data_IF_743795153029
#
_entry.id   IF_743795153029
#
_cell.length_a   1.000
_cell.length_b   1.000
_cell.length_c   1.000
_cell.angle_alpha   90.00
_cell.angle_beta   90.00
_cell.angle_gamma   90.00
#
_symmetry.space_group_name_H-M   'P 1'
#
loop_
_entity.id
_entity.type
_entity.pdbx_description
1 polymer ?
#
# COMPACT_ATOMS: atom_id res chain seq x y z
N UNK A 1 -22.80 -5.68 -24.01
CA UNK A 1 -22.63 -4.55 -24.09
C UNK A 1 -20.85 -3.93 -23.39
N UNK A 2 -20.44 -4.01 -24.60
CA UNK A 2 -18.92 -3.96 -24.34
C UNK A 2 -18.09 -1.83 -23.66
N UNK A 3 -17.81 -2.09 -22.73
CA UNK A 3 -17.51 -0.52 -21.93
C UNK A 3 -16.62 -0.18 -22.92
N UNK A 4 -16.84 1.24 -23.03
CA UNK A 4 -15.88 2.12 -24.15
C UNK A 4 -14.43 2.18 -24.11
N UNK A 5 -14.41 2.34 -22.29
CA UNK A 5 -13.47 2.04 -21.67
C UNK A 5 -12.61 1.06 -21.20
N UNK A 6 -12.86 0.02 -21.32
CA UNK A 6 -12.72 -1.19 -20.77
C UNK A 6 -11.51 -1.39 -20.93
N UNK A 7 -10.35 -1.60 -22.27
CA UNK A 7 -9.09 -1.31 -21.91
C UNK A 7 -8.10 -0.79 -21.19
N UNK A 8 -8.30 0.62 -21.02
CA UNK A 8 -7.84 1.50 -20.46
C UNK A 8 -7.84 1.64 -18.57
N UNK A 9 -9.11 0.78 -18.44
CA UNK A 9 -9.25 0.63 -17.12
C UNK A 9 -8.79 -0.65 -16.45
N UNK A 10 -8.16 -1.34 -17.54
CA UNK A 10 -7.17 -2.82 -17.00
C UNK A 10 -6.32 -2.41 -16.99
N UNK A 11 -5.79 -1.36 -17.98
CA UNK A 11 -4.36 -0.48 -18.42
C UNK A 11 -4.17 0.26 -16.68
N UNK A 12 -5.24 0.69 -16.23
CA UNK A 12 -5.11 1.57 -15.49
C UNK A 12 -5.01 0.34 -13.71
N UNK A 13 -5.90 -0.62 -13.45
CA UNK A 13 -5.78 -1.60 -12.65
C UNK A 13 -4.28 -2.48 -12.45
N UNK A 14 -4.00 -2.27 -13.39
CA UNK A 14 -2.74 -3.43 -13.72
C UNK A 14 -1.35 -2.26 -13.63
N UNK A 15 -1.42 -1.28 -13.73
CA UNK A 15 -0.44 0.59 -13.01
C UNK A 15 -0.96 0.42 -11.08
N UNK A 16 -1.88 0.48 -10.94
CA UNK A 16 -2.16 -0.09 -9.68
C UNK A 16 -1.50 -0.96 -8.78
N UNK A 17 -1.69 -1.92 -9.47
CA UNK A 17 -0.90 -2.70 -8.88
C UNK A 17 0.32 -3.40 -8.92
N UNK A 18 1.09 -2.91 -10.33
CA UNK A 18 2.53 -2.12 -9.82
C UNK A 18 2.68 -1.19 -8.91
N UNK A 19 2.17 -0.22 -8.68
CA UNK A 19 2.53 0.59 -7.55
C UNK A 19 2.21 0.23 -5.89
N UNK A 20 1.46 -0.54 -5.91
CA UNK A 20 0.92 -1.55 -5.07
C UNK A 20 2.26 -2.42 -4.61
N UNK A 21 2.82 -3.64 -5.12
CA UNK A 21 4.32 -4.24 -4.90
C UNK A 21 5.15 -3.14 -4.87
N UNK A 22 5.52 -2.40 -5.61
CA UNK A 22 6.32 -1.36 -5.22
C UNK A 22 6.52 -1.23 -3.88
N UNK A 23 5.23 0.02 -3.38
CA UNK A 23 4.79 -0.26 -1.86
C UNK A 23 5.23 -1.35 -0.83
N UNK A 24 4.78 -2.17 -0.96
CA UNK A 24 4.59 -3.15 -0.21
C UNK A 24 6.50 -4.07 0.11
N UNK A 25 7.20 -3.88 -1.10
CA UNK A 25 8.76 -4.15 -1.11
C UNK A 25 9.39 -2.90 -0.72
N UNK A 26 9.09 -1.60 -0.58
CA UNK A 26 9.50 -0.70 0.01
C UNK A 26 9.43 -0.51 1.62
N UNK A 27 8.04 -0.88 1.73
CA UNK A 27 7.60 -1.20 3.24
C UNK A 27 8.13 -2.22 3.71
N UNK A 28 8.72 -3.50 3.24
CA UNK A 28 9.40 -4.33 3.96
C UNK A 28 10.59 -4.34 4.00
N UNK A 29 11.24 -3.49 3.03
CA UNK A 29 12.43 -2.76 3.64
C UNK A 29 12.91 -1.63 4.39
N UNK A 30 11.67 -1.13 4.89
CA UNK A 30 11.50 -0.42 5.86
C UNK A 30 11.53 -0.99 6.77
N UNK A 31 10.42 -1.68 7.58
CA UNK A 31 10.26 -2.91 8.15
C UNK A 31 11.69 -3.55 8.96
N UNK A 32 12.53 -4.02 7.94
CA UNK A 32 13.62 -5.19 8.64
C UNK A 32 14.86 -3.79 8.84
N UNK A 33 14.72 -2.55 8.10
CA UNK A 33 15.74 -1.32 8.85
C UNK A 33 15.33 -1.25 10.25
N UNK A 34 13.77 -1.25 10.91
CA UNK A 34 13.45 -0.89 11.85
C UNK A 34 13.76 -2.31 12.80
N UNK A 35 13.74 -3.40 12.57
CA UNK A 35 13.92 -4.58 12.97
C UNK A 35 15.37 -4.33 13.57
N UNK A 36 16.52 -4.26 12.41
CA UNK A 36 18.02 -4.02 12.57
C UNK A 36 18.50 -3.04 13.23
N UNK A 37 17.50 -1.52 13.46
CA UNK A 37 18.28 -0.93 14.80
C UNK A 37 17.24 -1.43 15.62
N UNK A 38 16.28 -1.86 16.09
CA UNK A 38 15.41 -2.78 17.20
C UNK A 38 16.95 -3.46 18.21
N UNK A 39 17.49 -4.36 17.41
CA UNK A 39 18.40 -5.54 17.64
C UNK A 39 19.53 -4.79 17.79
N UNK A 40 20.26 -3.54 17.22
CA UNK A 40 20.93 -2.96 17.41
C UNK A 40 21.17 -2.32 18.82
N UNK A 41 19.89 -1.96 19.26
CA UNK A 41 19.39 -1.33 20.86
C UNK A 41 19.85 -2.37 22.01
N UNK A 42 19.06 -3.20 21.36
CA UNK A 42 18.87 -4.46 22.10
C UNK A 42 20.42 -5.48 22.49
N UNK A 43 21.36 -5.40 21.67
CA UNK A 43 22.38 -5.58 21.48
C UNK A 43 23.45 -4.87 22.83
N UNK A 44 22.92 -3.33 22.36
CA UNK A 44 24.07 -2.84 23.04
C UNK A 44 23.65 -2.53 24.55
N UNK A 45 22.40 -2.49 25.11
CA UNK A 45 21.75 -2.77 25.79
C UNK A 45 22.46 -4.37 26.61
N UNK A 46 22.29 -5.10 26.05
CA UNK A 46 22.66 -7.00 26.80
C UNK A 46 24.35 -6.32 26.84
N UNK A 47 25.07 -5.75 26.00
CA UNK A 47 26.80 -5.65 26.02
C UNK A 47 26.50 -4.75 27.68
N UNK A 48 26.00 -3.73 27.53
CA UNK A 48 26.13 -3.14 29.22
C UNK A 48 25.68 -3.28 30.08
N UNK A 49 24.87 -4.34 30.06
CA UNK A 49 24.59 -5.06 31.47
C UNK A 49 25.80 -6.02 31.65
N UNK A 50 26.34 -6.53 29.98
CA UNK A 50 27.63 -7.48 30.69
C UNK A 50 28.40 -6.53 31.30
N UNK A 51 29.21 -5.49 30.85
CA UNK A 51 29.98 -5.14 31.36
C UNK A 51 29.66 -3.96 33.17
N UNK A 52 28.21 -3.86 33.10
CA UNK A 52 27.91 -3.22 34.70
C UNK A 52 28.06 -4.53 35.86
N UNK A 53 28.64 -6.11 35.12
CA UNK A 53 28.62 -7.27 36.07
C UNK A 53 29.80 -7.16 35.92
N UNK A 54 30.70 -7.19 34.84
CA UNK A 54 32.21 -7.32 34.70
C UNK A 54 32.98 -6.21 35.51
N UNK A 55 32.09 -5.21 35.69
CA UNK A 55 33.09 -3.69 36.79
C UNK A 55 32.62 -4.21 37.96
N UNK A 56 32.29 -5.01 38.60
CA UNK A 56 31.80 -5.35 39.77
C UNK A 56 33.30 -6.43 40.14
N UNK A 57 33.89 -6.91 39.03
CA UNK A 57 35.20 -7.38 39.76
C UNK A 57 36.65 -6.40 38.65
N UNK A 58 37.25 -7.38 39.13
CA UNK A 58 38.73 -6.13 38.71
C UNK A 58 38.99 -6.79 37.17
N UNK A 59 38.92 -5.57 36.52
CA UNK A 59 38.57 -5.61 34.86
C UNK A 59 39.79 -4.89 34.29
N UNK A 60 40.96 -5.22 33.56
CA UNK A 60 41.75 -5.20 32.57
C UNK A 60 41.19 -3.41 31.78
N UNK A 61 42.45 -2.35 32.20
CA UNK A 61 42.10 -1.32 31.57
C UNK A 61 42.05 -1.43 30.06
N UNK A 62 43.14 -2.67 29.22
CA UNK A 62 42.63 -2.91 27.64
C UNK A 62 40.77 -3.14 27.33
N UNK A 63 40.49 -4.06 28.40
CA UNK A 63 39.29 -4.10 28.51
C UNK A 63 38.13 -3.22 28.14
N UNK A 64 38.62 -2.41 28.79
CA UNK A 64 37.65 -0.55 29.06
C UNK A 64 37.64 -0.42 27.60
N UNK A 65 38.67 0.33 27.29
CA UNK A 65 39.37 0.46 25.91
C UNK A 65 38.31 -0.12 24.76
N UNK A 66 38.46 -1.72 24.96
CA UNK A 66 37.66 -2.51 23.66
C UNK A 66 36.03 -2.21 23.74
N UNK A 67 35.24 -2.10 25.09
CA UNK A 67 33.96 -1.89 25.34
C UNK A 67 33.37 -0.25 25.12
N UNK A 68 34.68 0.62 24.96
CA UNK A 68 34.37 2.60 24.31
C UNK A 68 34.26 2.14 23.23
N UNK A 69 35.36 1.88 22.85
CA UNK A 69 34.76 1.83 21.09
C UNK A 69 34.18 1.11 20.57
N UNK A 70 33.68 -0.26 21.16
CA UNK A 70 32.50 -0.58 20.51
C UNK A 70 31.46 0.24 20.96
N UNK A 71 30.92 0.92 22.10
CA UNK A 71 29.94 1.53 22.03
C UNK A 71 29.73 3.11 21.57
N UNK A 72 31.44 3.63 20.97
CA UNK A 72 31.44 4.57 20.27
C UNK A 72 30.97 3.82 18.67
N UNK A 73 31.37 2.99 18.23
CA UNK A 73 31.13 2.52 16.73
C UNK A 73 29.84 1.67 16.92
N UNK A 74 28.82 1.55 18.31
CA UNK A 74 27.38 1.03 17.84
C UNK A 74 26.34 2.73 18.00
N UNK A 75 26.80 3.54 18.83
CA UNK A 75 26.17 4.69 18.37
C UNK A 75 26.25 5.54 16.81
N UNK A 76 27.79 4.98 16.64
CA UNK A 76 27.60 6.05 15.20
C UNK A 76 26.95 4.85 13.77
N UNK A 77 26.93 3.60 14.11
CA UNK A 77 25.87 3.04 13.22
C UNK A 77 24.31 2.70 13.42
N UNK A 78 23.85 3.08 14.91
CA UNK A 78 22.59 3.43 15.17
C UNK A 78 21.96 4.58 14.70
N UNK A 79 23.13 5.78 14.85
CA UNK A 79 22.57 6.97 14.07
C UNK A 79 22.55 6.99 12.22
N UNK A 80 23.28 6.25 11.77
CA UNK A 80 23.15 5.88 10.60
C UNK A 80 22.07 5.12 10.09
N UNK A 81 21.36 3.92 10.70
CA UNK A 81 20.61 3.34 11.00
C UNK A 81 19.34 4.06 11.13
N UNK A 82 19.27 5.25 12.11
CA UNK A 82 18.13 6.23 11.99
C UNK A 82 18.18 7.00 10.89
N UNK A 83 18.98 7.61 10.18
CA UNK A 83 18.96 8.37 9.28
C UNK A 83 18.62 7.39 8.09
N UNK A 84 18.76 6.43 7.31
CA UNK A 84 18.34 5.73 6.88
C UNK A 84 16.81 5.04 6.13
N UNK A 85 16.40 4.94 8.17
CA UNK A 85 15.13 4.93 8.27
C UNK A 85 13.82 5.85 8.00
N UNK A 86 14.48 7.21 8.16
CA UNK A 86 14.02 8.68 7.69
C UNK A 86 14.10 8.37 6.59
N UNK A 87 15.12 8.27 5.98
CA UNK A 87 14.83 8.33 4.12
C UNK A 87 14.03 7.17 3.77
N UNK A 88 14.08 6.30 3.80
CA UNK A 88 13.00 5.36 3.66
C UNK A 88 11.68 5.46 3.69
N UNK A 89 11.79 6.15 5.00
CA UNK A 89 10.36 6.53 5.04
C UNK A 89 9.66 7.61 4.45
N UNK A 90 10.45 8.66 4.02
CA UNK A 90 9.76 9.93 3.01
C UNK A 90 9.67 9.38 1.65
N UNK A 91 10.62 8.02 1.60
CA UNK A 91 10.29 7.45 0.00
C UNK A 91 9.29 6.88 0.11
N UNK A 92 8.93 5.87 0.82
CA UNK A 92 7.26 5.15 1.02
C UNK A 92 6.05 6.24 1.33
N UNK A 93 6.55 7.45 1.83
CA UNK A 93 4.79 8.36 1.90
C UNK A 93 5.40 8.86 0.23
N UNK A 94 6.29 8.89 0.12
CA UNK A 94 6.48 9.76 -1.45
C UNK A 94 5.86 8.84 -2.88
N UNK A 95 5.77 7.57 -2.33
CA UNK A 95 5.23 6.25 -3.07
C UNK A 95 3.81 5.84 -3.02
N UNK A 96 3.38 6.31 -1.25
CA UNK A 96 2.08 5.69 -0.97
C UNK A 96 1.21 7.30 -1.67
N UNK A 97 1.76 8.46 -1.83
CA UNK A 97 0.55 9.44 -2.59
C UNK A 97 0.64 8.85 -4.42
N UNK A 98 1.69 8.65 -4.74
CA UNK A 98 1.77 7.98 -6.02
C UNK A 98 0.62 6.85 -6.17
N UNK A 99 0.54 5.76 -5.62
CA UNK A 99 -0.49 5.35 -5.45
C UNK A 99 -2.03 5.65 -4.96
N UNK A 100 -2.11 6.39 -4.41
CA UNK A 100 -3.39 7.15 -4.07
C UNK A 100 -3.85 7.70 -5.50
N UNK A 101 -2.78 8.29 -6.18
CA UNK A 101 -3.18 9.20 -7.61
C UNK A 101 -3.78 7.93 -8.53
N UNK A 102 -2.92 6.93 -8.83
CA UNK A 102 -3.33 6.28 -9.66
C UNK A 102 -4.40 5.42 -8.92
N UNK A 103 -4.95 5.03 -7.62
CA UNK A 103 -6.63 4.52 -7.29
C UNK A 103 -7.49 5.73 -7.80
N UNK A 104 -7.47 6.90 -7.67
CA UNK A 104 -8.09 8.09 -7.72
C UNK A 104 -8.48 7.81 -9.33
N UNK A 105 -7.91 7.77 -9.96
CA UNK A 105 -7.55 8.11 -11.60
C UNK A 105 -8.43 6.55 -12.35
N UNK A 106 -8.41 5.68 -11.28
CA UNK A 106 -8.88 3.93 -11.88
C UNK A 106 -10.45 4.62 -11.36
N UNK A 107 -10.86 4.86 -10.31
CA UNK A 107 -12.19 4.99 -9.48
C UNK A 107 -12.40 5.56 -10.17
N UNK A 108 -12.21 6.85 -11.35
CA UNK A 108 -13.01 8.15 -12.06
C UNK A 108 -13.22 6.99 -13.28
N UNK A 109 -12.88 6.11 -13.82
CA UNK A 109 -12.98 5.27 -14.91
C UNK A 109 -14.01 4.26 -14.69
N UNK A 110 -14.08 3.44 -13.12
CA UNK A 110 -15.50 2.50 -13.06
C UNK A 110 -16.85 3.37 -12.26
N UNK A 111 -16.83 4.74 -12.14
CA UNK A 111 -17.30 4.95 -12.13
C UNK A 111 -18.15 5.62 -13.18
N UNK A 112 -17.50 5.97 -14.01
CA UNK A 112 -18.13 6.06 -15.85
C UNK A 112 -18.62 4.49 -16.35
N UNK A 113 -18.07 3.36 -15.81
CA UNK A 113 -18.53 2.43 -16.45
C UNK A 113 -20.02 1.82 -15.76
N UNK A 114 -20.05 2.53 -14.48
CA UNK A 114 -20.99 2.08 -13.44
C UNK A 114 -22.25 2.92 -14.40
N UNK A 115 -22.57 4.20 -13.96
CA UNK A 115 -23.55 4.86 -15.12
C UNK A 115 -23.63 4.25 -16.36
N UNK A 116 -22.66 4.50 -16.80
CA UNK A 116 -23.17 3.55 -18.74
C UNK A 116 -23.97 2.24 -18.13
N UNK A 117 -23.91 0.99 -17.23
CA UNK A 117 -24.44 0.26 -17.15
C UNK A 117 -25.63 0.33 -16.86
N UNK A 118 -25.81 1.07 -16.04
CA UNK A 118 -27.19 1.87 -15.10
C UNK A 118 -28.09 2.46 -16.29
N UNK A 119 -27.86 3.45 -17.47
CA UNK A 119 -28.17 3.61 -18.25
C UNK A 119 -28.60 2.43 -19.34
N UNK A 120 -27.64 1.65 -19.84
CA UNK A 120 -28.04 0.71 -20.35
C UNK A 120 -29.15 -0.21 -19.98
N UNK A 121 -29.26 -0.40 -18.54
CA UNK A 121 -30.22 -1.26 -18.11
C UNK A 121 -31.62 -0.38 -17.97
N UNK A 122 -31.53 0.76 -17.86
CA UNK A 122 -32.78 1.85 -17.76
C UNK A 122 -32.90 1.66 -18.91
N UNK A 123 -32.46 1.79 -20.26
CA UNK A 123 -32.75 2.10 -21.55
C UNK A 123 -33.65 0.47 -22.15
N UNK A 124 -32.93 -0.67 -21.71
CA UNK A 124 -33.53 -1.98 -21.95
C UNK A 124 -35.05 -2.32 -20.64
N UNK A 125 -34.97 -1.42 -20.12
CA UNK A 125 -36.53 -2.25 -19.37
C UNK A 125 -37.55 -0.59 -19.99
N UNK A 126 -37.10 0.39 -20.29
CA UNK A 126 -38.51 1.37 -20.75
C UNK A 126 -38.57 0.37 -21.98
N UNK A 127 -37.43 -0.19 -23.09
CA UNK A 127 -37.72 -0.70 -24.02
C UNK A 127 -38.77 -1.86 -24.03
N UNK A 128 -38.37 -2.37 -23.01
CA UNK A 128 -39.39 -3.73 -22.72
C UNK A 128 -40.87 -3.20 -22.06
N UNK A 129 -40.96 -2.23 -21.19
CA UNK A 129 -42.14 -1.53 -20.98
C UNK A 129 -43.15 -1.24 -21.88
N UNK A 130 -42.24 -0.73 -23.05
CA UNK A 130 -43.26 -0.21 -24.55
C UNK A 130 -43.48 -1.03 -25.32
N UNK A 131 -42.46 -2.40 -25.03
CA UNK A 131 -43.30 -3.70 -25.75
C UNK A 131 -44.17 -4.03 -25.61
N UNK A 132 -44.69 -4.43 -23.84
CA UNK A 132 -45.29 -5.16 -23.37
C UNK A 132 -46.84 -4.10 -23.71
N UNK A 133 -46.57 -2.95 -23.63
CA UNK A 133 -47.79 -1.69 -23.74
C UNK A 133 -48.69 -1.92 -25.33
N UNK A 134 -47.48 -2.22 -26.06
CA UNK A 134 -47.62 -2.69 -27.53
C UNK A 134 -48.33 -4.07 -28.06
N UNK A 135 -48.25 -4.58 -26.97
CA UNK A 135 -48.49 -5.98 -27.04
C UNK A 135 -50.26 -6.14 -26.53
N UNK A 136 -50.07 -5.46 -25.26
CA UNK A 136 -51.73 -5.62 -24.65
C UNK A 136 -52.14 -4.49 -25.37
N UNK A 137 -51.91 -3.51 -26.13
CA UNK A 137 -52.58 -2.70 -27.12
C UNK A 137 -53.54 -3.40 -27.91
N UNK A 138 -52.38 -4.02 -28.57
CA UNK A 138 -52.74 -5.01 -29.86
C UNK A 138 -53.76 -6.11 -29.87
N UNK A 139 -53.44 -7.03 -28.30
CA UNK A 139 -54.73 -8.12 -28.05
C UNK A 139 -55.72 -7.23 -27.75
N UNK A 140 -55.74 -6.36 -26.51
CA UNK A 140 -57.32 -5.60 -26.27
C UNK A 140 -58.12 -5.45 -28.05
N UNK A 141 -57.48 -4.61 -28.68
CA UNK A 141 -58.15 -4.89 -30.15
C UNK A 141 -58.60 -5.73 -31.05
N UNK A 142 -57.54 -6.92 -30.52
CA UNK A 142 -58.36 -8.36 -31.10
C UNK A 142 -59.11 -9.10 -30.06
N UNK A 143 -59.63 -8.56 -28.96
CA UNK A 143 -60.59 -8.81 -28.40
C UNK A 143 -61.89 -8.46 -28.54
N UNK A 144 -61.53 -7.17 -28.59
CA UNK A 144 -62.78 -6.06 -28.92
C UNK A 144 -63.46 -5.72 -30.27
N UNK A 145 -62.20 -6.81 -30.82
CA UNK A 145 -63.01 -6.83 -33.15
C UNK A 145 -63.88 -8.26 -32.87
#
# INVERSE_FOLDING_TARGET
>A
MTYRFETLLRLRKNAENLEQRAMAEMQNHLYARQHQLQNLKNSGEKNREELQTRLQQTLSGTILGLYDWYFQSLGTRTVVQEHLITESGRKVEAQRTQLVEAMKKRRVLEILKDRELFNARRKMIKEEIAFQDEVSSTRWQMRNA
#
